data_IF_227243756728
#
_entry.id   IF_227243756728
#
_cell.length_a   1.000
_cell.length_b   1.000
_cell.length_c   1.000
_cell.angle_alpha   90.00
_cell.angle_beta   90.00
_cell.angle_gamma   90.00
#
_symmetry.space_group_name_H-M   'P 1'
#
loop_
_entity.id
_entity.type
_entity.pdbx_description
1 polymer ?
#
# COMPACT_ATOMS: atom_id res chain seq x y z
N UNK A 1 -13.40 -19.03 23.08
CA UNK A 1 -14.39 -19.74 23.48
C UNK A 1 -15.50 -19.16 22.97
N UNK A 2 -16.24 -20.57 22.11
CA UNK A 2 -17.20 -20.53 21.15
C UNK A 2 -18.51 -21.51 21.78
N UNK A 3 -19.37 -20.96 22.82
CA UNK A 3 -20.18 -21.18 23.10
C UNK A 3 -20.95 -22.01 22.43
N UNK A 4 -21.41 -23.19 22.41
CA UNK A 4 -22.27 -24.32 21.51
C UNK A 4 -23.62 -24.72 21.91
N UNK A 5 -24.42 -24.12 21.35
CA UNK A 5 -26.40 -24.68 21.29
C UNK A 5 -26.27 -26.12 20.56
N UNK A 6 -25.48 -26.70 20.49
CA UNK A 6 -25.31 -27.86 19.42
C UNK A 6 -24.17 -28.34 19.67
N UNK A 7 -23.92 -29.59 19.77
CA UNK A 7 -22.58 -30.25 20.46
C UNK A 7 -22.04 -30.73 18.96
N UNK A 8 -22.03 -30.09 17.99
CA UNK A 8 -21.06 -30.99 16.82
C UNK A 8 -20.32 -29.48 16.40
N UNK A 9 -19.32 -29.67 16.72
CA UNK A 9 -17.90 -28.79 16.12
C UNK A 9 -17.98 -28.67 14.71
N UNK A 10 -18.28 -27.89 13.78
CA UNK A 10 -18.20 -27.69 12.52
C UNK A 10 -16.74 -27.48 12.22
N UNK A 11 -15.67 -28.01 11.87
CA UNK A 11 -14.43 -27.80 11.67
C UNK A 11 -14.27 -28.14 9.69
N UNK A 12 -14.25 -26.91 9.08
CA UNK A 12 -14.11 -27.56 7.71
C UNK A 12 -12.69 -27.99 7.38
N UNK A 13 -12.27 -28.86 6.27
CA UNK A 13 -11.08 -29.36 5.93
C UNK A 13 -10.22 -28.30 5.85
N UNK A 14 -10.15 -27.58 4.96
CA UNK A 14 -9.97 -26.71 4.42
C UNK A 14 -10.36 -25.07 4.45
N UNK A 15 -9.41 -24.34 4.83
CA UNK A 15 -9.88 -22.33 4.39
C UNK A 15 -9.06 -21.79 3.83
N UNK A 16 -9.40 -21.25 2.49
CA UNK A 16 -8.79 -20.63 1.80
C UNK A 16 -9.17 -19.37 2.26
N UNK A 17 -7.73 -17.98 2.32
CA UNK A 17 -8.39 -17.04 3.12
C UNK A 17 -7.64 -16.17 1.97
N UNK A 18 -8.67 -14.74 1.05
CA UNK A 18 -8.45 -13.97 0.31
C UNK A 18 -7.73 -12.58 1.10
N UNK A 19 -6.96 -11.52 0.37
CA UNK A 19 -6.70 -10.77 0.87
C UNK A 19 -7.64 -9.54 1.32
N UNK A 20 -8.73 -9.63 1.20
CA UNK A 20 -10.23 -8.98 1.33
C UNK A 20 -10.91 -9.49 2.46
N UNK A 21 -10.35 -10.42 2.92
CA UNK A 21 -10.92 -10.89 4.61
C UNK A 21 -12.11 -11.66 4.08
N UNK A 22 -12.15 -12.23 2.54
CA UNK A 22 -13.03 -13.23 2.28
C UNK A 22 -12.22 -14.77 2.43
N UNK A 23 -13.16 -15.72 2.41
CA UNK A 23 -12.81 -16.81 3.13
C UNK A 23 -13.65 -17.53 2.06
N UNK A 24 -12.31 -19.12 1.63
CA UNK A 24 -13.46 -19.54 0.43
C UNK A 24 -13.18 -21.50 1.13
N UNK A 25 -14.45 -22.04 2.24
CA UNK A 25 -14.29 -23.53 2.34
C UNK A 25 -14.61 -24.47 1.57
N UNK A 26 -13.61 -25.54 1.81
CA UNK A 26 -13.39 -26.66 0.95
C UNK A 26 -13.34 -27.66 1.98
N UNK A 27 -14.30 -28.70 1.87
CA UNK A 27 -14.74 -30.07 2.44
C UNK A 27 -14.90 -30.80 1.32
N UNK A 28 -13.95 -32.30 2.16
CA UNK A 28 -13.47 -33.22 1.23
C UNK A 28 -13.83 -34.49 1.44
N UNK A 29 -15.05 -34.57 2.09
CA UNK A 29 -15.43 -35.89 2.67
C UNK A 29 -16.17 -36.81 1.72
N UNK A 30 -16.05 -36.91 0.33
CA UNK A 30 -17.02 -37.71 -0.75
C UNK A 30 -16.52 -39.20 0.09
N UNK A 31 -16.92 -39.96 0.03
CA UNK A 31 -16.62 -41.36 0.23
C UNK A 31 -16.88 -42.06 -1.41
N UNK A 32 -15.12 -42.42 -1.43
CA UNK A 32 -15.10 -43.09 -3.06
C UNK A 32 -15.26 -44.95 -3.12
N UNK A 33 -15.94 -45.44 -2.00
CA UNK A 33 -15.91 -46.67 -1.52
C UNK A 33 -17.11 -47.33 -2.90
N UNK A 34 -18.45 -46.36 -3.14
CA UNK A 34 -18.93 -47.14 -4.58
C UNK A 34 -18.39 -46.56 -5.89
N UNK A 35 -17.39 -45.34 -5.69
CA UNK A 35 -16.75 -45.59 -7.15
C UNK A 35 -15.60 -46.56 -7.32
N UNK A 36 -14.78 -47.21 -6.26
CA UNK A 36 -13.77 -48.10 -6.47
C UNK A 36 -14.59 -49.15 -7.11
N UNK A 37 -15.64 -49.57 -5.83
CA UNK A 37 -16.48 -50.96 -6.54
C UNK A 37 -17.05 -50.64 -8.00
N UNK A 38 -17.58 -49.77 -8.25
CA UNK A 38 -17.62 -49.55 -9.51
C UNK A 38 -16.89 -49.52 -10.80
N UNK A 39 -15.40 -49.48 -10.65
CA UNK A 39 -14.20 -49.68 -10.94
C UNK A 39 -14.10 -51.59 -11.10
N UNK A 40 -14.81 -51.73 -10.38
CA UNK A 40 -14.04 -53.52 -9.74
C UNK A 40 -15.44 -53.97 -10.26
N UNK A 41 -16.83 -54.03 -11.00
CA UNK A 41 -17.61 -54.51 -11.20
C UNK A 41 -17.22 -55.47 -12.04
N UNK A 42 -17.89 -56.58 -12.30
CA UNK A 42 -17.70 -57.38 -13.38
C UNK A 42 -18.35 -57.69 -14.46
N UNK A 43 -19.82 -57.37 -14.23
CA UNK A 43 -21.10 -56.88 -14.98
C UNK A 43 -21.66 -55.62 -15.31
N UNK A 44 -22.39 -55.70 -16.33
CA UNK A 44 -23.29 -54.18 -16.41
C UNK A 44 -24.51 -53.81 -15.32
N UNK A 45 -24.85 -55.15 -14.97
CA UNK A 45 -26.07 -54.99 -13.45
C UNK A 45 -25.11 -54.31 -12.13
N UNK A 46 -23.80 -54.87 -11.75
CA UNK A 46 -23.12 -54.48 -10.85
C UNK A 46 -22.58 -53.03 -11.03
N UNK A 47 -22.19 -52.99 -12.08
CA UNK A 47 -21.68 -51.46 -13.32
C UNK A 47 -22.86 -50.42 -12.45
N UNK A 48 -23.69 -50.68 -12.77
CA UNK A 48 -25.21 -49.60 -13.12
C UNK A 48 -25.38 -49.43 -11.32
N UNK A 49 -25.30 -50.62 -10.66
CA UNK A 49 -25.92 -50.06 -9.31
C UNK A 49 -24.90 -49.72 -8.10
N UNK A 50 -23.24 -49.71 -8.53
CA UNK A 50 -22.31 -48.70 -8.22
C UNK A 50 -22.48 -47.63 -8.24
N UNK A 51 -22.68 -47.24 -9.97
CA UNK A 51 -22.97 -46.33 -10.06
C UNK A 51 -23.50 -45.09 -9.82
N UNK A 52 -25.11 -45.91 -9.69
CA UNK A 52 -26.03 -45.26 -8.53
C UNK A 52 -25.91 -45.07 -7.81
N UNK A 53 -24.89 -45.75 -6.66
CA UNK A 53 -24.59 -45.42 -5.48
C UNK A 53 -23.71 -44.44 -5.33
N UNK A 54 -22.46 -44.49 -6.29
CA UNK A 54 -21.74 -43.63 -6.43
C UNK A 54 -22.50 -42.15 -6.33
N UNK A 55 -23.31 -41.76 -6.93
CA UNK A 55 -24.21 -40.84 -7.33
C UNK A 55 -25.25 -40.02 -5.84
N UNK A 56 -26.04 -41.29 -5.26
CA UNK A 56 -26.16 -41.31 -4.32
C UNK A 56 -25.70 -40.48 -2.82
N UNK A 57 -24.07 -41.13 -3.05
CA UNK A 57 -23.19 -40.62 -2.26
C UNK A 57 -22.85 -39.34 -2.34
N UNK A 58 -22.76 -39.17 -3.71
CA UNK A 58 -22.13 -36.98 -3.98
C UNK A 58 -23.17 -36.10 -3.37
N UNK A 59 -24.64 -36.99 -3.90
CA UNK A 59 -26.41 -35.80 -3.63
C UNK A 59 -25.98 -36.07 -1.66
N UNK A 60 -25.76 -36.90 -1.28
CA UNK A 60 -26.17 -36.95 0.09
C UNK A 60 -25.18 -35.88 0.88
N UNK A 61 -23.99 -35.74 0.49
CA UNK A 61 -22.86 -35.05 0.11
C UNK A 61 -23.07 -33.65 0.57
N UNK A 62 -23.59 -33.44 -0.86
CA UNK A 62 -24.06 -31.95 -1.28
C UNK A 62 -25.61 -31.70 0.10
N UNK A 63 -25.98 -32.89 0.04
CA UNK A 63 -27.26 -32.22 1.18
C UNK A 63 -26.59 -31.66 2.67
N UNK A 64 -25.56 -32.65 3.00
CA UNK A 64 -25.34 -32.30 4.35
C UNK A 64 -24.36 -31.14 4.43
N UNK A 65 -23.53 -30.80 3.45
CA UNK A 65 -23.07 -29.50 3.00
C UNK A 65 -23.80 -28.56 3.45
N UNK A 66 -24.96 -28.51 2.41
CA UNK A 66 -25.94 -27.57 2.09
C UNK A 66 -26.52 -27.05 3.60
N UNK A 67 -26.89 -27.53 4.50
CA UNK A 67 -27.10 -28.05 6.26
C UNK A 67 -26.17 -27.31 6.66
N UNK A 68 -24.95 -27.34 7.02
CA UNK A 68 -24.19 -26.66 7.46
C UNK A 68 -23.91 -25.54 7.29
N UNK A 69 -24.03 -24.60 8.33
CA UNK A 69 -23.94 -22.63 8.69
C UNK A 69 -23.00 -22.54 8.70
N UNK A 70 -22.43 -22.45 7.58
CA UNK A 70 -20.87 -21.47 8.04
C UNK A 70 -20.76 -19.72 8.34
N UNK A 71 -21.22 -19.44 8.06
CA UNK A 71 -22.02 -18.29 8.35
C UNK A 71 -21.63 -17.36 10.01
N UNK A 72 -21.41 -18.25 10.56
CA UNK A 72 -20.87 -18.07 11.96
C UNK A 72 -19.37 -17.80 12.14
N UNK A 73 -18.53 -18.39 10.94
CA UNK A 73 -17.22 -18.12 10.63
C UNK A 73 -16.50 -16.95 10.62
N UNK A 74 -17.50 -16.10 9.95
CA UNK A 74 -17.26 -14.68 10.03
C UNK A 74 -18.16 -13.90 9.15
N UNK A 75 -18.00 -12.39 9.27
CA UNK A 75 -19.77 -11.71 8.72
C UNK A 75 -19.21 -11.60 7.04
N UNK A 76 -18.12 -12.39 6.66
CA UNK A 76 -17.59 -12.77 5.31
C UNK A 76 -17.62 -13.80 5.23
N UNK A 77 -18.58 -14.67 5.16
CA UNK A 77 -18.70 -16.23 4.85
C UNK A 77 -18.82 -15.73 3.34
N UNK A 78 -18.32 -16.93 2.64
CA UNK A 78 -17.99 -17.56 1.50
C UNK A 78 -19.86 -17.58 0.82
N UNK A 79 -20.25 -17.31 -0.01
CA UNK A 79 -22.18 -17.35 -0.64
C UNK A 79 -22.27 -19.20 -0.91
N UNK A 80 -20.99 -19.86 -1.21
CA UNK A 80 -20.76 -21.01 -1.84
C UNK A 80 -19.55 -21.52 -0.91
N UNK A 81 -19.66 -23.10 -0.52
CA UNK A 81 -19.03 -24.38 -0.15
C UNK A 81 -18.43 -24.94 -1.12
N UNK A 82 -16.99 -24.81 -1.19
CA UNK A 82 -16.49 -26.40 -2.13
C UNK A 82 -16.66 -27.77 -1.78
N UNK A 83 -17.49 -28.63 -2.45
CA UNK A 83 -17.17 -30.00 -1.95
C UNK A 83 -16.09 -30.47 -3.39
N UNK A 84 -15.02 -30.73 -2.45
CA UNK A 84 -14.18 -31.64 -3.22
C UNK A 84 -13.99 -32.83 -3.56
N UNK A 85 -13.73 -33.40 -5.03
CA UNK A 85 -14.01 -35.12 -5.29
C UNK A 85 -12.44 -35.55 -5.41
N UNK A 86 -11.44 -36.53 -5.10
CA UNK A 86 -10.22 -36.64 -4.66
C UNK A 86 -9.82 -37.11 -5.93
N UNK A 87 -10.60 -37.16 -6.87
CA UNK A 87 -10.05 -37.92 -8.06
C UNK A 87 -10.94 -37.42 -9.22
N UNK A 88 -10.21 -37.23 -10.10
CA UNK A 88 -10.40 -36.51 -11.45
C UNK A 88 -11.44 -37.42 -12.15
N UNK A 89 -11.33 -38.89 -11.78
CA UNK A 89 -12.14 -40.24 -12.78
C UNK A 89 -13.88 -40.10 -12.36
N UNK A 90 -14.00 -40.10 -10.82
CA UNK A 90 -14.89 -40.20 -10.07
C UNK A 90 -15.56 -38.72 -10.24
N UNK A 91 -15.80 -37.58 -10.48
CA UNK A 91 -15.34 -36.21 -10.77
C UNK A 91 -15.99 -36.46 -11.96
N UNK A 92 -15.55 -37.16 -13.00
CA UNK A 92 -16.22 -37.19 -14.02
C UNK A 92 -17.46 -38.12 -14.65
N UNK A 93 -16.91 -39.22 -14.06
CA UNK A 93 -18.60 -40.80 -13.69
C UNK A 93 -19.65 -39.63 -13.45
N UNK A 94 -19.84 -39.01 -11.99
CA UNK A 94 -20.73 -38.23 -11.20
C UNK A 94 -21.13 -37.57 -12.48
N UNK A 95 -20.86 -36.53 -13.16
CA UNK A 95 -20.96 -35.15 -13.86
C UNK A 95 -22.18 -36.03 -15.22
N UNK A 96 -20.99 -37.32 -15.59
CA UNK A 96 -21.62 -38.07 -16.76
C UNK A 96 -23.00 -38.41 -16.27
N UNK A 97 -22.92 -39.11 -15.59
CA UNK A 97 -24.04 -40.25 -15.05
C UNK A 97 -25.43 -39.60 -14.54
N UNK A 98 -25.24 -37.81 -14.43
CA UNK A 98 -26.03 -37.03 -14.08
C UNK A 98 -25.81 -35.68 -14.49
N UNK A 99 -26.27 -35.59 -15.70
CA UNK A 99 -25.71 -33.93 -16.20
C UNK A 99 -26.58 -32.84 -15.34
N UNK A 100 -27.19 -33.39 -14.60
CA UNK A 100 -28.01 -31.98 -13.54
C UNK A 100 -27.22 -31.96 -12.05
N UNK A 101 -26.43 -32.28 -12.18
CA UNK A 101 -25.66 -32.88 -10.61
C UNK A 101 -24.87 -31.73 -10.08
N UNK A 102 -24.54 -30.89 -11.06
CA UNK A 102 -23.72 -29.47 -10.70
C UNK A 102 -24.50 -28.68 -10.85
N UNK A 103 -25.82 -28.35 -11.24
CA UNK A 103 -27.11 -27.44 -11.00
C UNK A 103 -27.96 -27.88 -9.76
N UNK A 104 -28.07 -28.90 -9.48
CA UNK A 104 -28.68 -29.57 -7.96
C UNK A 104 -27.51 -28.62 -6.89
N UNK A 105 -26.58 -29.00 -7.11
CA UNK A 105 -25.28 -28.70 -6.38
C UNK A 105 -25.10 -27.10 -5.62
N UNK A 106 -25.35 -26.43 -6.81
CA UNK A 106 -24.89 -24.89 -7.37
C UNK A 106 -26.50 -24.33 -6.53
N UNK A 107 -27.87 -24.84 -6.65
CA UNK A 107 -29.02 -24.28 -6.37
C UNK A 107 -28.93 -24.54 -4.89
N UNK A 108 -27.81 -25.54 -4.15
CA UNK A 108 -27.57 -25.50 -2.62
C UNK A 108 -26.45 -25.13 -1.93
N UNK A 109 -26.00 -23.98 -3.29
CA UNK A 109 -24.80 -23.32 -2.46
C UNK A 109 -22.98 -24.20 -2.21
N UNK A 110 -23.00 -25.00 -3.29
CA UNK A 110 -22.08 -26.40 -3.26
C UNK A 110 -21.53 -25.78 -4.41
N UNK A 111 -20.54 -26.27 -4.20
CA UNK A 111 -19.83 -26.09 -5.80
C UNK A 111 -18.69 -27.58 -6.18
N UNK A 112 -19.14 -28.36 -6.81
CA UNK A 112 -18.46 -29.43 -7.14
C UNK A 112 -17.60 -29.05 -7.29
N UNK A 113 -16.18 -29.38 -6.63
CA UNK A 113 -14.43 -29.25 -7.51
C UNK A 113 -13.80 -30.78 -7.89
N UNK A 114 -13.35 -30.76 -9.16
CA UNK A 114 -12.26 -31.93 -9.22
C UNK A 114 -11.23 -31.10 -9.02
N UNK A 115 -9.92 -32.10 -8.64
CA UNK A 115 -8.41 -31.73 -8.47
C UNK A 115 -7.80 -31.12 -9.78
N UNK A 116 -8.07 -30.93 -10.99
CA UNK A 116 -7.86 -30.22 -11.85
C UNK A 116 -8.63 -28.77 -11.79
N UNK A 117 -9.56 -28.68 -11.45
CA UNK A 117 -10.43 -27.69 -11.47
C UNK A 117 -10.09 -26.88 -10.39
N UNK A 118 -9.86 -27.63 -8.96
CA UNK A 118 -9.36 -27.32 -7.76
C UNK A 118 -7.81 -25.94 -7.83
N UNK A 119 -7.10 -26.46 -8.45
CA UNK A 119 -6.05 -26.12 -8.90
C UNK A 119 -6.40 -25.00 -9.73
N UNK A 120 -6.99 -24.91 -11.03
CA UNK A 120 -7.04 -23.67 -11.77
C UNK A 120 -8.15 -22.35 -10.51
N UNK A 121 -8.92 -22.99 -9.41
CA UNK A 121 -9.32 -22.02 -8.56
C UNK A 121 -8.28 -21.45 -7.95
N UNK A 122 -7.47 -22.16 -7.14
CA UNK A 122 -6.27 -21.75 -6.63
C UNK A 122 -5.04 -20.66 -7.34
N UNK A 123 -4.98 -21.32 -8.49
CA UNK A 123 -4.18 -20.13 -9.23
C UNK A 123 -4.43 -18.66 -9.40
N UNK A 124 -6.58 -18.93 -9.91
CA UNK A 124 -6.81 -17.79 -10.18
C UNK A 124 -6.62 -17.20 -9.03
N UNK A 125 -7.09 -17.56 -7.56
CA UNK A 125 -7.54 -16.99 -6.59
C UNK A 125 -5.56 -16.11 -6.07
N UNK A 126 -4.55 -16.70 -6.61
CA UNK A 126 -3.13 -16.19 -6.51
C UNK A 126 -3.15 -14.78 -7.20
N UNK A 127 -3.59 -14.64 -8.42
CA UNK A 127 -3.59 -13.64 -9.08
C UNK A 127 -4.33 -12.46 -8.74
N UNK A 128 -5.35 -12.90 -8.19
CA UNK A 128 -5.91 -11.82 -8.00
C UNK A 128 -5.42 -11.07 -7.00
N UNK A 129 -5.53 -12.05 -5.68
CA UNK A 129 -4.58 -11.27 -4.66
C UNK A 129 -3.27 -10.77 -4.91
N UNK A 130 -2.45 -10.81 -5.89
CA UNK A 130 -1.32 -10.64 -6.35
C UNK A 130 -1.84 -8.64 -7.17
N UNK A 131 -2.53 -8.81 -7.46
CA UNK A 131 -3.54 -7.72 -8.02
C UNK A 131 -4.16 -6.68 -7.07
N UNK A 132 -4.45 -7.10 -5.91
CA UNK A 132 -4.91 -6.83 -5.17
C UNK A 132 -3.99 -6.01 -4.12
N UNK A 133 -2.65 -6.49 -4.25
CA UNK A 133 -1.59 -6.37 -3.39
C UNK A 133 -1.12 -5.30 -4.06
N UNK A 134 -0.78 -5.18 -5.54
CA UNK A 134 -0.23 -4.11 -6.67
C UNK A 134 -0.99 -2.75 -5.97
N UNK A 135 -2.07 -2.75 -6.47
CA UNK A 135 -3.17 -1.41 -6.25
C UNK A 135 -2.97 -1.25 -4.83
N UNK A 136 -3.13 -1.67 -3.90
CA UNK A 136 -2.59 -1.51 -2.49
C UNK A 136 -0.97 -0.71 -2.08
N UNK A 137 0.02 -1.15 -2.82
CA UNK A 137 1.30 -0.60 -3.33
C UNK A 137 0.96 0.76 -3.59
N UNK A 138 0.76 0.58 -5.10
CA UNK A 138 0.59 1.81 -6.03
C UNK A 138 -0.56 3.16 -4.90
N UNK A 139 -1.59 2.87 -4.32
CA UNK A 139 -2.13 3.93 -3.32
C UNK A 139 -0.77 3.90 -2.37
N UNK A 140 -0.41 3.64 -1.64
CA UNK A 140 0.45 4.06 -0.52
C UNK A 140 1.92 4.64 -1.03
N UNK A 141 2.40 4.26 -2.87
CA UNK A 141 3.16 5.46 -2.76
C UNK A 141 3.06 6.64 -3.30
N UNK A 142 1.34 6.59 -3.63
CA UNK A 142 0.97 8.05 -4.04
C UNK A 142 0.89 8.88 -3.06
N UNK A 143 -0.01 8.24 -2.08
CA UNK A 143 -0.30 8.89 -0.78
C UNK A 143 0.92 9.41 -0.40
N UNK A 144 2.29 8.71 -0.17
CA UNK A 144 3.38 9.01 0.30
C UNK A 144 4.75 9.87 -0.58
N UNK A 145 3.93 9.93 -1.63
CA UNK A 145 4.47 10.86 -2.67
C UNK A 145 3.66 12.48 -2.52
N UNK A 146 2.62 12.60 -2.23
CA UNK A 146 1.26 13.45 -1.96
C UNK A 146 1.98 13.50 -0.74
N UNK A 147 2.77 13.16 0.30
CA UNK A 147 2.97 14.10 1.30
C UNK A 147 4.42 14.60 1.68
N UNK A 148 5.56 13.86 0.88
CA UNK A 148 6.99 14.55 0.51
C UNK A 148 7.07 15.72 -0.69
N UNK A 149 6.10 15.97 -1.64
CA UNK A 149 5.88 17.12 -2.49
C UNK A 149 5.27 18.03 -1.17
N UNK A 150 4.22 17.75 -0.67
CA UNK A 150 3.67 18.67 0.74
C UNK A 150 4.91 19.24 1.49
N UNK A 151 6.35 18.52 2.10
CA UNK A 151 7.09 18.96 2.65
C UNK A 151 7.50 19.62 2.34
N UNK A 152 8.16 19.35 0.68
CA UNK A 152 9.19 19.91 0.00
C UNK A 152 8.71 21.45 -0.53
N UNK A 153 7.46 21.62 -0.62
CA UNK A 153 6.68 23.18 -1.18
C UNK A 153 6.71 23.44 0.62
N UNK A 154 6.40 23.51 1.60
CA UNK A 154 6.92 24.12 3.17
C UNK A 154 8.26 24.54 3.22
N UNK A 155 9.02 23.44 2.41
CA UNK A 155 11.03 23.89 3.11
C UNK A 155 10.91 24.61 2.27
N UNK A 156 10.12 25.22 0.56
CA UNK A 156 10.71 25.75 -0.54
C UNK A 156 10.45 27.36 0.27
N UNK A 157 9.19 27.63 0.49
CA UNK A 157 8.61 28.76 1.32
C UNK A 157 9.52 29.20 2.50
N UNK A 158 9.98 28.25 3.16
CA UNK A 158 10.58 28.93 4.42
C UNK A 158 12.34 29.32 3.87
N UNK A 159 13.06 28.52 2.51
CA UNK A 159 13.61 28.69 2.05
C UNK A 159 13.71 30.08 1.88
N UNK A 160 12.67 30.46 0.17
CA UNK A 160 12.48 31.71 0.39
C UNK A 160 12.63 32.94 0.87
N UNK A 161 12.08 32.38 2.27
CA UNK A 161 11.68 33.38 3.40
C UNK A 161 13.14 33.80 4.18
N UNK A 162 13.80 32.84 4.30
CA UNK A 162 15.27 32.98 4.56
C UNK A 162 16.07 34.04 3.80
N UNK A 163 15.93 33.66 2.50
CA UNK A 163 16.40 34.42 1.32
C UNK A 163 16.38 35.81 1.56
N UNK A 164 14.81 36.65 1.37
CA UNK A 164 14.71 37.49 1.45
C UNK A 164 14.61 38.09 3.21
N UNK A 165 14.97 37.77 4.08
CA UNK A 165 15.90 38.04 5.58
C UNK A 165 16.91 38.45 5.39
N UNK A 166 17.77 37.51 4.42
CA UNK A 166 19.37 37.99 4.30
C UNK A 166 19.33 38.89 3.66
N UNK A 167 18.59 39.17 2.38
CA UNK A 167 18.50 40.69 1.41
C UNK A 167 18.16 41.63 2.25
N UNK A 168 17.53 41.61 3.46
CA UNK A 168 16.74 42.42 4.34
C UNK A 168 17.92 43.01 5.45
N UNK A 169 18.75 41.70 6.09
CA UNK A 169 19.84 42.25 6.56
C UNK A 169 20.64 43.00 6.03
N UNK A 170 21.10 42.57 4.69
CA UNK A 170 22.62 43.18 3.85
C UNK A 170 21.91 44.77 4.16
N UNK A 171 20.85 44.96 3.45
CA UNK A 171 20.22 46.36 3.26
C UNK A 171 20.78 47.19 4.48
N UNK A 172 20.17 46.54 5.45
CA UNK A 172 20.38 47.28 7.21
C UNK A 172 21.75 47.83 7.80
N UNK A 173 22.42 46.34 7.11
CA UNK A 173 24.08 46.54 7.18
C UNK A 173 24.48 47.84 6.17
N UNK A 174 24.88 47.65 5.23
CA UNK A 174 24.95 48.98 4.25
C UNK A 174 24.39 49.85 4.73
N UNK A 175 23.38 50.33 4.83
CA UNK A 175 22.76 51.57 5.66
C UNK A 175 23.18 52.04 6.91
N UNK A 176 23.47 50.95 7.49
CA UNK A 176 24.03 51.14 8.88
C UNK A 176 25.61 51.18 8.92
N UNK A 177 26.56 50.68 7.53
CA UNK A 177 28.01 51.39 7.34
C UNK A 177 28.03 52.66 6.60
N UNK A 178 27.06 53.20 5.92
CA UNK A 178 27.07 54.15 5.46
C UNK A 178 26.68 55.04 6.21
N UNK A 179 26.14 55.46 7.44
CA UNK A 179 26.06 55.79 8.65
C UNK A 179 26.90 56.09 9.62
N UNK A 180 27.94 54.97 9.70
CA UNK A 180 28.95 55.16 11.06
C UNK A 180 30.39 55.50 9.76
N UNK A 181 30.41 55.31 8.72
CA UNK A 181 32.12 55.49 7.63
C UNK A 181 31.92 56.02 6.23
N UNK A 182 30.99 55.50 5.65
CA UNK A 182 31.01 56.34 3.92
C UNK A 182 29.86 57.67 3.91
N UNK A 183 29.56 57.76 4.85
CA UNK A 183 28.18 59.02 4.77
C UNK A 183 28.73 60.25 4.70
N UNK A 184 27.95 61.11 4.21
CA UNK A 184 28.06 62.59 4.49
C UNK A 184 28.09 63.09 5.99
N UNK A 185 28.94 63.43 6.81
CA UNK A 185 28.89 63.55 8.13
C UNK A 185 28.49 62.15 8.78
N UNK A 186 29.35 61.25 8.17
CA UNK A 186 29.58 60.09 9.36
C UNK A 186 29.76 59.70 10.79
N UNK A 187 30.15 59.29 11.48
CA UNK A 187 30.17 59.03 12.89
C UNK A 187 31.88 58.98 13.20
N UNK A 188 31.89 58.56 11.91
CA UNK A 188 33.40 58.15 12.07
C UNK A 188 34.13 59.07 11.61
N UNK A 189 33.87 59.67 10.56
CA UNK A 189 34.65 61.77 9.79
C UNK A 189 33.97 62.36 11.10
N UNK A 190 33.17 62.61 11.59
CA UNK A 190 32.69 63.71 13.01
C UNK A 190 34.46 63.18 13.99
N UNK A 191 33.93 61.74 14.15
CA UNK A 191 35.25 61.46 15.59
C UNK A 191 36.67 61.72 14.74
N UNK A 192 36.73 61.52 13.87
CA UNK A 192 38.12 62.27 13.34
C UNK A 192 38.70 63.46 12.95
N UNK A 193 37.68 64.32 12.76
CA UNK A 193 37.49 65.68 12.68
C UNK A 193 38.01 65.91 13.96
N UNK A 194 37.33 65.83 15.20
CA UNK A 194 37.45 66.11 16.57
C UNK A 194 38.28 65.27 17.11
N UNK A 195 39.20 64.62 16.61
CA UNK A 195 41.01 63.89 16.70
C UNK A 195 41.82 65.24 16.30
N UNK A 196 41.29 65.49 14.86
CA UNK A 196 42.38 66.74 14.23
C UNK A 196 42.42 67.74 15.39
N UNK A 197 41.55 67.86 16.16
CA UNK A 197 41.34 69.25 17.03
C UNK A 197 41.80 69.37 18.36
N UNK A 198 42.88 68.50 18.47
CA UNK A 198 43.27 68.04 20.02
C UNK A 198 43.06 67.43 20.60
N UNK A 199 42.55 66.02 20.08
CA UNK A 199 41.79 65.00 20.97
C UNK A 199 43.00 63.78 21.08
N UNK A 200 44.24 63.47 21.86
CA UNK A 200 44.60 62.04 21.96
C UNK A 200 43.91 60.88 22.61
N UNK A 201 42.91 60.36 21.84
CA UNK A 201 42.81 58.92 22.36
C UNK A 201 43.85 57.88 22.28
N UNK A 202 43.39 56.71 23.07
CA UNK A 202 44.28 55.90 23.63
C UNK A 202 43.96 54.39 22.55
N UNK A 203 42.96 54.84 21.71
CA UNK A 203 42.84 53.47 21.01
C UNK A 203 41.91 54.54 19.70
N UNK A 204 42.72 53.86 18.85
CA UNK A 204 42.44 54.19 17.04
C UNK A 204 41.59 53.64 16.72
N UNK A 205 40.33 54.45 15.80
CA UNK A 205 39.33 53.48 14.74
C UNK A 205 40.09 52.65 13.66
N UNK A 206 39.69 51.47 13.30
CA UNK A 206 39.72 50.12 12.31
C UNK A 206 40.30 51.08 10.79
N UNK A 207 41.68 51.21 10.48
CA UNK A 207 41.96 51.26 9.12
C UNK A 207 40.48 51.51 8.04
N UNK A 208 39.79 50.07 8.15
CA UNK A 208 38.58 49.66 7.31
C UNK A 208 37.40 50.24 7.63
N UNK A 209 37.07 51.11 8.31
CA UNK A 209 35.85 52.09 8.50
C UNK A 209 36.19 53.68 8.20
N UNK A 210 37.69 54.02 8.18
CA UNK A 210 38.15 55.54 7.82
C UNK A 210 37.72 55.46 6.42
N UNK A 211 37.12 56.55 6.09
CA UNK A 211 36.35 57.32 5.12
C UNK A 211 37.53 57.02 4.15
N UNK A 212 37.39 56.65 2.84
CA UNK A 212 38.32 56.76 1.51
C UNK A 212 38.48 58.01 1.23
N UNK A 213 40.11 58.66 1.00
CA UNK A 213 40.11 59.55 0.52
C UNK A 213 39.66 59.95 -0.67
N UNK A 214 38.57 60.74 -0.83
CA UNK A 214 38.36 61.27 -2.58
C UNK A 214 39.82 61.65 -3.37
N UNK A 215 39.88 60.68 -3.92
CA UNK A 215 41.56 61.06 -4.93
C UNK A 215 40.61 62.16 -5.78
N UNK A 216 41.35 63.54 -5.19
CA UNK A 216 40.75 64.88 -6.18
C UNK A 216 41.40 64.36 -7.14
N UNK A 217 40.03 64.75 -7.95
CA UNK A 217 40.07 64.80 -9.90
C UNK A 217 41.16 65.89 -9.93
N UNK A 218 42.43 66.43 -9.61
CA UNK A 218 43.06 67.39 -9.65
C UNK A 218 44.89 67.12 -10.45
N UNK A 219 44.66 65.64 -11.21
CA UNK A 219 45.39 65.65 -12.48
C UNK A 219 45.18 65.87 -13.40
N UNK A 220 44.23 65.82 -14.04
CA UNK A 220 43.76 65.83 -15.46
C UNK A 220 43.87 67.17 -15.97
N UNK A 221 43.90 67.90 -15.50
CA UNK A 221 44.36 69.53 -16.24
C UNK A 221 45.66 70.30 -16.61
N UNK A 222 46.55 69.35 -16.30
CA UNK A 222 48.15 69.79 -16.56
C UNK A 222 49.01 69.11 -17.80
N UNK A 223 48.26 68.61 -18.44
CA UNK A 223 48.82 67.81 -20.06
C UNK A 223 48.21 68.48 -21.11
N UNK A 224 47.26 69.52 -20.94
CA UNK A 224 47.10 69.93 -22.26
C UNK A 224 47.39 71.75 -22.24
N UNK A 225 48.88 71.98 -22.18
CA UNK A 225 48.90 73.64 -22.30
C UNK A 225 50.31 73.19 -23.25
#
# INVERSE_FOLDING_TARGET
>A
SSDLESGQRMQPDIIVRYPDEREMIIDSKVSLTAYAAYNSAENKEEEARWLKAHLQSVRAHVDELSQKDYSHYDAKAPDFVMMFIPTEAAYLTAIKADTNLWEYAYNKKVVLMSPTNLISALRLSLDLWKRENQVKNVQDIIKRGTLLYEKIAGFTDTFLRIGDNLSGLQRDYDKAYNQLSDGNGSVVRQAELLRNMSLTPKKRISARLLPKEEETEEEENEQNK
#
